data_IF_239690218313
#
_entry.id   IF_239690218313
#
_cell.length_a   1.000
_cell.length_b   1.000
_cell.length_c   1.000
_cell.angle_alpha   90.00
_cell.angle_beta   90.00
_cell.angle_gamma   90.00
#
_symmetry.space_group_name_H-M   'P 1'
#
loop_
_entity.id
_entity.type
_entity.pdbx_description
1 polymer ?
#
# COMPACT_ATOMS: atom_id res chain seq x y z
N UNK A 1 14.19 -42.92 -11.09
CA UNK A 1 13.60 -41.66 -11.07
C UNK A 1 14.03 -40.91 -9.85
N UNK A 2 14.17 -40.96 -9.09
CA UNK A 2 14.76 -39.91 -7.86
C UNK A 2 16.26 -40.05 -7.89
N UNK A 3 17.48 -40.83 -8.52
CA UNK A 3 18.66 -40.52 -8.77
C UNK A 3 18.98 -39.99 -9.64
N UNK A 4 17.86 -39.32 -10.70
CA UNK A 4 17.92 -38.96 -12.11
C UNK A 4 17.26 -37.69 -11.31
N UNK A 5 16.70 -37.35 -10.68
CA UNK A 5 16.43 -36.14 -10.13
C UNK A 5 17.05 -35.39 -9.26
N UNK A 6 18.06 -36.50 -8.55
CA UNK A 6 19.61 -35.92 -7.86
C UNK A 6 20.10 -35.04 -8.73
N UNK A 7 20.90 -36.49 -9.35
CA UNK A 7 21.94 -35.62 -10.53
C UNK A 7 21.33 -34.67 -11.60
N UNK A 8 20.93 -34.21 -11.60
CA UNK A 8 19.88 -33.46 -12.44
C UNK A 8 19.32 -31.85 -11.75
N UNK A 9 19.04 -32.02 -10.59
CA UNK A 9 18.34 -30.71 -9.88
C UNK A 9 17.08 -30.73 -10.11
N UNK A 10 16.35 -31.21 -11.65
CA UNK A 10 15.25 -31.66 -12.17
C UNK A 10 13.71 -32.04 -10.91
N UNK A 11 13.48 -31.55 -9.94
CA UNK A 11 12.41 -32.00 -8.91
C UNK A 11 10.99 -31.85 -9.49
N UNK A 12 10.45 -33.10 -9.88
CA UNK A 12 8.83 -33.41 -10.67
C UNK A 12 8.22 -33.67 -9.40
N UNK A 13 7.74 -32.32 -9.37
CA UNK A 13 6.39 -32.28 -8.11
C UNK A 13 4.98 -32.37 -8.57
N UNK A 14 4.81 -33.52 -8.05
CA UNK A 14 3.33 -33.98 -8.75
C UNK A 14 2.30 -33.25 -7.95
N UNK A 15 1.38 -32.49 -8.90
CA UNK A 15 0.33 -31.65 -8.45
C UNK A 15 -0.70 -32.45 -7.82
N UNK A 16 -0.60 -32.36 -6.87
CA UNK A 16 -1.57 -32.94 -5.78
C UNK A 16 -2.68 -32.09 -5.11
N UNK A 17 -4.44 -32.21 -5.56
CA UNK A 17 -5.04 -31.58 -5.69
C UNK A 17 -5.94 -31.78 -3.96
N UNK A 18 -5.04 -30.66 -3.11
CA UNK A 18 -4.72 -31.57 -1.53
C UNK A 18 -5.88 -30.16 -1.11
N UNK A 19 -6.74 -31.02 -0.52
CA UNK A 19 -7.81 -31.06 0.32
C UNK A 19 -6.88 -30.53 1.47
N UNK A 20 -6.92 -29.63 1.88
CA UNK A 20 -6.40 -29.07 3.36
C UNK A 20 -7.05 -29.78 4.41
N UNK A 21 -5.81 -30.14 5.24
CA UNK A 21 -6.23 -31.25 6.35
C UNK A 21 -6.94 -30.59 7.36
N UNK A 22 -8.42 -30.92 7.60
CA UNK A 22 -9.12 -29.92 8.46
C UNK A 22 -8.25 -30.38 10.01
N UNK A 23 -7.54 -29.76 10.55
CA UNK A 23 -7.06 -29.46 11.77
C UNK A 23 -8.74 -29.94 12.80
N UNK A 24 -8.56 -30.82 13.33
CA UNK A 24 -9.64 -31.15 14.38
C UNK A 24 -10.34 -29.55 15.23
N UNK A 25 -11.65 -29.59 15.76
CA UNK A 25 -11.99 -28.21 16.00
C UNK A 25 -11.09 -27.67 17.05
N UNK A 26 -11.03 -29.11 18.44
CA UNK A 26 -10.34 -29.05 19.34
C UNK A 26 -8.93 -27.96 19.28
N UNK A 27 -8.42 -29.19 18.46
CA UNK A 27 -6.84 -28.43 18.49
C UNK A 27 -6.80 -27.18 17.87
N UNK A 28 -7.43 -27.05 16.88
CA UNK A 28 -7.31 -25.56 16.57
C UNK A 28 -8.12 -24.25 17.49
N UNK A 29 -8.88 -25.00 18.37
CA UNK A 29 -8.94 -23.98 19.43
C UNK A 29 -7.91 -23.92 20.61
N UNK A 30 -6.90 -24.91 20.80
CA UNK A 30 -6.00 -25.05 21.99
C UNK A 30 -4.92 -24.06 21.06
N UNK A 31 -4.64 -24.55 19.87
CA UNK A 31 -3.14 -23.45 19.25
C UNK A 31 -4.22 -22.36 18.87
N UNK A 32 -5.14 -21.49 19.36
CA UNK A 32 -5.47 -20.04 19.34
C UNK A 32 -5.75 -19.79 21.28
N UNK A 33 -5.64 -20.60 21.78
CA UNK A 33 -5.46 -20.38 23.23
C UNK A 33 -3.87 -20.29 23.20
N UNK A 34 -2.89 -21.30 23.13
CA UNK A 34 -1.97 -20.83 23.14
C UNK A 34 -0.97 -19.55 22.49
N UNK A 35 -2.00 -19.30 21.21
CA UNK A 35 -1.00 -18.05 20.90
C UNK A 35 -1.84 -17.02 21.71
N UNK A 36 -2.99 -16.89 22.20
CA UNK A 36 -2.97 -15.89 23.37
C UNK A 36 -2.15 -15.64 24.31
N UNK A 37 -2.02 -17.34 24.86
CA UNK A 37 -1.63 -16.61 25.93
C UNK A 37 0.05 -16.54 25.62
N UNK A 38 0.48 -16.88 24.55
CA UNK A 38 2.24 -16.17 24.21
C UNK A 38 2.20 -14.77 24.22
N UNK A 39 0.76 -14.54 23.59
CA UNK A 39 0.77 -12.86 23.42
C UNK A 39 0.66 -12.16 24.11
N UNK A 40 -0.25 -12.50 25.73
CA UNK A 40 -0.20 -12.18 26.93
C UNK A 40 1.37 -11.94 27.81
N UNK A 41 2.13 -13.00 27.31
CA UNK A 41 3.11 -13.23 28.07
C UNK A 41 3.96 -12.23 27.58
N UNK A 42 4.17 -11.95 25.99
CA UNK A 42 5.15 -11.13 25.35
C UNK A 42 4.95 -9.37 26.08
N UNK A 43 3.23 -9.40 26.26
CA UNK A 43 3.14 -8.13 26.61
C UNK A 43 3.38 -7.76 28.01
N UNK A 44 3.41 -8.83 28.84
CA UNK A 44 4.37 -8.65 30.38
C UNK A 44 5.95 -8.54 30.36
N UNK A 45 6.41 -9.45 29.17
CA UNK A 45 7.78 -9.04 29.09
C UNK A 45 8.10 -7.82 29.03
N UNK A 46 7.60 -7.24 27.77
CA UNK A 46 7.55 -5.74 27.31
C UNK A 46 7.46 -4.70 28.23
N UNK A 47 6.16 -4.70 29.47
CA UNK A 47 5.59 -3.86 30.12
C UNK A 47 6.87 -3.88 31.36
N UNK A 48 7.63 -4.39 31.49
CA UNK A 48 8.45 -4.70 32.31
C UNK A 48 9.87 -4.00 32.01
N UNK A 49 10.50 -4.02 30.43
CA UNK A 49 11.81 -3.34 30.16
C UNK A 49 11.72 -1.93 30.31
N UNK A 50 12.61 -1.73 30.98
CA UNK A 50 12.83 0.09 31.19
C UNK A 50 13.12 0.49 29.45
N UNK A 51 12.65 1.72 29.87
CA UNK A 51 12.93 2.63 28.16
C UNK A 51 13.86 3.17 28.14
N UNK A 52 14.93 3.23 27.05
CA UNK A 52 16.07 4.22 26.92
C UNK A 52 15.29 5.38 26.49
N UNK A 53 16.27 6.85 26.10
CA UNK A 53 15.71 7.58 24.92
C UNK A 53 15.51 7.21 23.50
N UNK A 54 15.87 6.29 22.96
CA UNK A 54 16.13 5.62 21.52
C UNK A 54 15.16 5.01 20.98
N UNK A 55 14.39 4.16 22.58
CA UNK A 55 13.40 3.35 22.12
C UNK A 55 11.84 3.90 22.32
N UNK A 56 12.23 4.97 23.59
CA UNK A 56 11.05 6.05 23.28
C UNK A 56 10.72 6.74 22.29
N UNK A 57 11.56 7.15 21.88
CA UNK A 57 11.57 7.70 20.13
C UNK A 57 11.20 6.87 19.57
N UNK A 58 11.69 5.64 18.84
CA UNK A 58 11.63 4.42 18.09
C UNK A 58 10.17 4.50 18.05
N UNK A 59 9.94 3.69 19.49
CA UNK A 59 8.12 3.55 20.08
C UNK A 59 6.98 4.33 19.46
N UNK A 60 7.54 5.72 20.02
CA UNK A 60 6.34 6.84 19.36
C UNK A 60 6.51 6.97 18.23
N UNK A 61 7.44 6.83 17.34
CA UNK A 61 7.12 6.95 15.52
C UNK A 61 6.49 5.83 15.10
N UNK A 62 7.00 4.55 15.61
CA UNK A 62 6.27 3.29 15.24
C UNK A 62 4.61 3.60 15.77
N UNK A 63 4.12 4.13 16.62
CA UNK A 63 2.89 4.35 16.69
C UNK A 63 1.86 5.07 16.52
N UNK A 64 2.88 6.42 15.81
CA UNK A 64 2.35 7.66 15.14
C UNK A 64 1.86 6.76 13.80
N UNK A 65 3.04 6.09 13.16
CA UNK A 65 2.94 5.51 11.77
C UNK A 65 1.51 4.60 12.37
N UNK A 66 1.12 3.42 13.18
CA UNK A 66 0.30 2.90 13.02
C UNK A 66 -0.88 3.65 13.14
N UNK A 67 -1.21 4.86 13.91
CA UNK A 67 -2.23 5.24 14.28
C UNK A 67 -2.42 5.89 12.48
N UNK A 68 -1.69 6.66 12.21
CA UNK A 68 -2.00 7.02 10.55
C UNK A 68 -2.61 6.01 9.35
N UNK A 69 -1.96 4.86 10.12
CA UNK A 69 -2.12 3.54 9.16
C UNK A 69 -3.82 3.08 9.33
N UNK A 70 -4.32 3.35 10.83
CA UNK A 70 -5.36 3.07 11.29
C UNK A 70 -6.73 3.65 10.71
N UNK A 71 -7.64 2.71 10.64
CA UNK A 71 -8.77 3.10 10.34
C UNK A 71 -9.14 2.82 8.34
N UNK A 72 -7.75 1.84 8.20
CA UNK A 72 -8.24 1.68 6.80
C UNK A 72 -8.15 0.28 6.95
N UNK A 73 -9.37 -0.52 5.69
CA UNK A 73 -9.18 -1.98 5.50
C UNK A 73 -8.01 -2.08 4.17
N UNK A 74 -7.20 -0.67 4.07
CA UNK A 74 -6.79 -0.50 2.52
C UNK A 74 -5.79 -1.73 2.20
N UNK A 75 -5.41 -2.62 2.81
CA UNK A 75 -4.32 -3.22 2.93
C UNK A 75 -4.77 -5.09 2.23
N UNK A 76 -6.15 -4.76 1.76
CA UNK A 76 -6.80 -5.37 0.31
C UNK A 76 -5.94 -4.82 -0.57
N UNK A 77 -6.26 -3.62 -0.59
CA UNK A 77 -5.89 -3.41 -2.33
C UNK A 77 -4.26 -2.55 -2.03
N UNK A 78 -4.17 -1.52 -1.22
CA UNK A 78 -2.97 -1.35 -1.10
C UNK A 78 -1.38 -2.09 -1.38
N UNK A 79 -1.38 -3.23 -0.24
CA UNK A 79 -0.59 -4.34 -0.31
C UNK A 79 -0.89 -5.05 -1.30
N UNK A 80 -1.83 -5.60 -1.86
CA UNK A 80 -2.27 -6.55 -2.97
C UNK A 80 -2.50 -6.31 -4.09
N UNK A 81 -2.91 -4.85 -4.40
CA UNK A 81 -3.70 -4.27 -5.33
C UNK A 81 -2.94 -5.05 -6.28
N UNK A 82 -1.89 -5.56 -7.11
CA UNK A 82 -1.23 -6.00 -7.94
C UNK A 82 -1.67 -7.25 -8.23
N UNK A 83 -1.82 -8.29 -7.79
CA UNK A 83 -1.95 -9.25 -7.50
C UNK A 83 -4.18 -9.22 -7.13
N UNK A 84 -4.59 -8.32 -6.62
CA UNK A 84 -6.07 -8.48 -6.62
C UNK A 84 -6.73 -8.34 -7.92
N UNK A 85 -5.89 -7.14 -8.70
CA UNK A 85 -6.23 -6.61 -10.09
C UNK A 85 -5.42 -7.60 -11.02
N UNK A 86 -4.34 -8.12 -10.51
CA UNK A 86 -4.15 -9.02 -11.44
C UNK A 86 -4.84 -10.95 -11.86
N UNK A 87 -5.32 -10.89 -10.44
CA UNK A 87 -6.33 -12.40 -10.38
C UNK A 87 -7.75 -11.69 -9.81
N UNK A 88 -8.72 -10.79 -9.87
CA UNK A 88 -9.57 -10.61 -9.04
C UNK A 88 -10.39 -11.90 -8.94
N UNK A 89 -10.89 -12.77 -9.44
CA UNK A 89 -11.41 -13.68 -9.35
C UNK A 89 -10.73 -15.18 -8.42
N UNK A 90 -9.72 -14.93 -8.87
CA UNK A 90 -8.61 -16.25 -7.82
C UNK A 90 -9.02 -15.34 -6.35
N UNK A 91 -8.54 -14.39 -6.56
CA UNK A 91 -7.91 -13.90 -4.59
C UNK A 91 -9.30 -13.24 -4.13
N UNK A 92 -10.59 -13.42 -4.72
CA UNK A 92 -12.00 -12.82 -3.94
C UNK A 92 -11.59 -14.09 -2.84
N UNK A 93 -12.03 -15.30 -2.70
CA UNK A 93 -11.88 -16.50 -1.50
C UNK A 93 -10.78 -15.52 -0.49
N UNK A 94 -9.85 -15.75 -1.07
CA UNK A 94 -8.67 -14.99 0.09
C UNK A 94 -9.16 -13.82 0.71
N UNK A 95 -9.67 -13.17 -0.01
CA UNK A 95 -10.03 -11.80 0.32
C UNK A 95 -11.10 -11.66 1.49
N UNK A 96 -12.29 -12.28 1.02
CA UNK A 96 -13.75 -12.69 1.77
C UNK A 96 -13.03 -13.16 3.14
N UNK A 97 -12.10 -14.54 2.95
CA UNK A 97 -11.57 -14.86 4.36
C UNK A 97 -10.60 -13.80 4.96
N UNK A 98 -10.02 -12.88 4.31
CA UNK A 98 -8.94 -11.88 5.46
C UNK A 98 -10.10 -11.02 5.49
N UNK A 99 -11.48 -10.88 5.19
CA UNK A 99 -12.31 -9.67 5.88
C UNK A 99 -12.56 -10.26 6.99
N UNK A 100 -12.80 -11.94 7.24
CA UNK A 100 -13.27 -12.43 8.68
C UNK A 100 -12.54 -12.47 9.90
N UNK A 101 -11.02 -12.19 9.29
CA UNK A 101 -9.66 -11.90 10.26
C UNK A 101 -10.20 -10.72 10.63
N UNK A 102 -10.43 -9.75 10.40
CA UNK A 102 -10.24 -8.19 10.58
C UNK A 102 -11.79 -8.45 11.76
N UNK A 103 -12.76 -9.01 11.45
CA UNK A 103 -13.82 -9.09 12.90
C UNK A 103 -13.57 -10.07 13.55
N UNK A 104 -12.33 -11.07 13.49
CA UNK A 104 -12.47 -12.08 14.63
C UNK A 104 -11.11 -12.58 14.67
N UNK A 105 -10.30 -12.85 15.82
CA UNK A 105 -9.30 -13.10 16.47
C UNK A 105 -9.05 -14.63 15.90
N UNK A 106 -9.93 -15.44 16.17
CA UNK A 106 -10.29 -16.65 16.32
C UNK A 106 -10.08 -16.96 14.60
N UNK A 107 -10.59 -16.54 13.29
CA UNK A 107 -10.64 -16.46 12.00
C UNK A 107 -9.20 -16.22 11.40
N UNK A 108 -8.26 -15.12 12.15
CA UNK A 108 -7.64 -14.84 11.97
C UNK A 108 -6.22 -15.74 12.31
N UNK A 109 -6.57 -16.54 13.07
CA UNK A 109 -5.69 -17.26 13.95
C UNK A 109 -6.02 -18.43 12.97
N UNK A 110 -7.14 -19.43 12.37
CA UNK A 110 -7.94 -20.24 11.85
C UNK A 110 -7.12 -20.03 10.51
N UNK A 111 -6.83 -18.96 9.76
CA UNK A 111 -6.17 -18.39 8.65
C UNK A 111 -4.88 -19.17 8.81
N UNK A 112 -3.82 -18.49 10.15
CA UNK A 112 -2.83 -18.89 9.93
C UNK A 112 -2.43 -20.77 10.09
N UNK A 113 -3.51 -21.26 11.25
CA UNK A 113 -3.17 -22.99 10.90
C UNK A 113 -3.45 -23.62 9.91
N UNK A 114 -4.75 -22.92 8.91
CA UNK A 114 -4.55 -23.21 7.78
C UNK A 114 -3.44 -23.35 6.72
N UNK A 115 -2.50 -22.48 7.00
CA UNK A 115 -1.73 -22.26 5.67
C UNK A 115 -0.49 -23.17 6.40
N UNK A 116 0.23 -23.16 7.77
CA UNK A 116 0.93 -24.03 8.53
C UNK A 116 0.61 -25.41 8.24
N UNK A 117 -0.24 -25.99 8.28
CA UNK A 117 -0.68 -27.06 8.00
C UNK A 117 -1.50 -26.89 6.67
N UNK A 118 -0.88 -26.46 5.35
CA UNK A 118 -0.86 -26.61 4.47
C UNK A 118 0.11 -27.58 3.62
N UNK A 119 -0.39 -28.29 2.33
CA UNK A 119 0.65 -29.11 2.30
C UNK A 119 1.49 -28.69 1.24
N UNK A 120 1.39 -27.30 0.72
CA UNK A 120 2.80 -26.69 -0.11
C UNK A 120 3.59 -25.83 1.45
N UNK A 121 2.84 -25.92 3.13
CA UNK A 121 3.51 -25.34 4.12
C UNK A 121 5.40 -25.14 3.96
N UNK A 122 5.83 -26.66 3.91
CA UNK A 122 7.13 -26.53 3.21
C UNK A 122 7.86 -25.79 2.58
N UNK A 123 7.29 -26.15 1.22
CA UNK A 123 7.51 -25.28 -0.12
C UNK A 123 7.61 -23.79 0.18
N UNK A 124 6.62 -23.18 0.75
CA UNK A 124 6.56 -22.15 1.35
C UNK A 124 7.79 -21.47 2.00
N UNK A 125 7.77 -22.29 3.27
CA UNK A 125 9.39 -21.88 4.08
C UNK A 125 10.83 -22.51 3.03
N UNK A 126 10.59 -23.15 2.04
CA UNK A 126 11.57 -23.54 1.45
C UNK A 126 12.18 -22.36 0.10
N UNK A 127 11.22 -21.80 -0.64
CA UNK A 127 11.67 -21.22 -1.70
C UNK A 127 11.46 -19.67 -1.31
N UNK A 128 11.15 -19.62 0.18
CA UNK A 128 10.91 -17.98 0.55
C UNK A 128 9.53 -17.03 0.73
N UNK A 129 8.58 -17.58 0.52
CA UNK A 129 7.24 -17.11 0.53
C UNK A 129 7.16 -16.94 2.27
N UNK A 130 6.97 -15.19 1.82
CA UNK A 130 7.03 -14.82 3.24
C UNK A 130 5.72 -14.70 3.86
N UNK A 131 5.52 -15.66 4.26
CA UNK A 131 3.96 -16.33 5.34
C UNK A 131 4.38 -15.82 6.84
N UNK A 132 3.65 -14.48 7.01
CA UNK A 132 3.66 -13.98 8.39
C UNK A 132 3.02 -14.56 9.47
N UNK A 133 3.56 -14.51 10.90
CA UNK A 133 2.97 -15.05 11.87
C UNK A 133 2.25 -13.34 12.86
N UNK A 134 1.10 -12.58 12.24
CA UNK A 134 0.47 -12.16 13.41
C UNK A 134 1.31 -11.80 14.38
N UNK A 135 0.88 -13.06 15.40
CA UNK A 135 1.74 -13.23 16.57
C UNK A 135 3.03 -14.08 16.68
N UNK A 136 3.72 -13.19 16.00
CA UNK A 136 5.58 -13.74 16.23
C UNK A 136 6.38 -12.38 16.39
N UNK A 137 6.55 -11.86 16.85
CA UNK A 137 7.78 -11.16 17.10
C UNK A 137 8.50 -10.78 15.77
N UNK A 138 9.46 -11.88 15.51
CA UNK A 138 9.79 -11.87 14.25
C UNK A 138 9.22 -11.73 12.98
N UNK A 139 8.28 -12.10 13.00
CA UNK A 139 6.78 -11.64 11.40
C UNK A 139 6.87 -10.08 11.63
N UNK A 140 5.86 -9.98 12.62
CA UNK A 140 5.83 -7.94 13.22
C UNK A 140 7.15 -7.36 12.84
N UNK A 141 8.38 -7.75 13.32
CA UNK A 141 9.26 -7.09 12.82
C UNK A 141 9.85 -6.96 11.47
N UNK A 142 9.32 -8.01 10.83
CA UNK A 142 9.96 -7.93 9.42
C UNK A 142 8.70 -7.18 8.53
N UNK A 143 7.50 -7.38 9.08
CA UNK A 143 6.32 -6.61 8.67
C UNK A 143 6.56 -5.14 8.65
N UNK A 144 6.65 -4.29 8.18
CA UNK A 144 6.54 -2.46 8.43
C UNK A 144 5.91 -2.16 8.57
N UNK A 145 4.49 -2.15 8.51
CA UNK A 145 3.31 -2.36 8.50
C UNK A 145 2.26 -2.00 10.23
N UNK A 146 3.83 -2.97 10.78
CA UNK A 146 2.92 -3.49 12.17
C UNK A 146 4.36 -3.42 13.43
N UNK A 147 5.20 -3.00 12.97
CA UNK A 147 6.17 -2.69 13.48
C UNK A 147 6.07 -1.78 14.79
N UNK A 148 4.99 -1.57 15.08
CA UNK A 148 4.43 -0.84 16.42
C UNK A 148 4.29 -2.03 17.45
N UNK A 149 5.00 -2.73 18.08
CA UNK A 149 4.54 -3.55 19.45
C UNK A 149 3.53 -3.20 20.51
N UNK A 150 3.44 -2.08 20.20
CA UNK A 150 2.72 -1.38 21.65
C UNK A 150 0.95 -1.23 21.60
N UNK A 151 0.26 -1.31 21.09
CA UNK A 151 -0.98 -1.41 20.21
C UNK A 151 -1.90 -1.38 21.84
N UNK A 152 -1.81 -2.49 22.16
CA UNK A 152 -2.49 -2.66 23.89
C UNK A 152 -2.72 -2.07 24.55
N UNK A 153 -1.76 -1.40 25.10
CA UNK A 153 -1.67 -0.57 26.50
C UNK A 153 -0.05 0.60 26.08
N UNK A 154 -0.90 1.74 24.96
CA UNK A 154 0.07 2.59 24.57
C UNK A 154 0.22 3.59 26.00
N UNK A 155 1.24 3.85 26.63
CA UNK A 155 1.13 4.51 27.57
C UNK A 155 2.74 4.87 27.57
N UNK A 156 2.69 6.57 27.21
CA UNK A 156 3.98 7.15 27.38
C UNK A 156 4.27 8.33 28.29
N UNK A 157 4.33 7.52 29.57
CA UNK A 157 4.79 8.45 30.93
C UNK A 157 4.91 9.63 30.86
N UNK A 158 4.42 10.70 31.08
CA UNK A 158 4.10 12.44 31.39
C UNK A 158 3.77 12.93 30.35
N UNK A 159 3.67 12.59 28.92
CA UNK A 159 3.79 12.99 27.52
C UNK A 159 2.06 12.66 26.73
N UNK A 160 1.85 11.58 26.77
CA UNK A 160 0.36 11.60 26.23
C UNK A 160 -0.10 10.72 27.03
N UNK A 161 -1.89 10.88 27.31
CA UNK A 161 -2.55 9.88 28.05
C UNK A 161 -2.88 8.61 27.43
N UNK A 162 -3.09 7.96 27.82
CA UNK A 162 -3.91 6.48 27.16
C UNK A 162 -4.66 6.47 25.82
N UNK A 163 -3.50 6.91 24.80
CA UNK A 163 -4.55 6.62 23.34
C UNK A 163 -3.98 5.07 22.45
N UNK A 164 -4.53 4.26 23.29
CA UNK A 164 -4.48 2.94 22.72
C UNK A 164 -4.58 1.63 23.18
N UNK A 165 -5.43 0.43 23.50
CA UNK A 165 -5.56 0.03 23.89
C UNK A 165 -6.69 -0.96 23.49
N UNK A 166 -6.50 -3.01 23.60
CA UNK A 166 -7.48 -3.40 23.28
C UNK A 166 -9.06 -2.86 23.51
N UNK A 167 -9.03 -2.57 24.86
CA UNK A 167 -10.18 -1.83 25.40
C UNK A 167 -10.34 -0.14 24.93
N UNK A 168 -9.73 0.13 23.91
CA UNK A 168 -9.86 1.56 23.29
C UNK A 168 -10.77 1.25 21.79
N UNK A 169 -11.42 2.11 21.51
CA UNK A 169 -11.74 1.70 19.99
C UNK A 169 -10.82 2.00 19.00
N UNK A 170 -10.01 3.34 18.92
CA UNK A 170 -8.52 3.24 18.04
C UNK A 170 -8.01 2.05 18.13
N UNK A 171 -7.62 1.45 19.44
CA UNK A 171 -6.74 0.29 19.51
C UNK A 171 -7.48 -1.46 19.06
N UNK A 172 -8.61 -1.69 19.24
CA UNK A 172 -9.65 -2.38 18.39
C UNK A 172 -9.76 -2.21 16.98
N UNK A 173 -9.60 -0.71 16.30
CA UNK A 173 -9.65 -0.51 14.72
C UNK A 173 -8.10 -1.47 14.00
N UNK A 174 -7.03 -0.94 15.16
CA UNK A 174 -5.59 -0.90 14.40
C UNK A 174 -5.08 -2.77 14.90
N UNK A 175 -5.80 -3.20 15.55
CA UNK A 175 -5.72 -4.78 16.03
C UNK A 175 -6.68 -5.05 14.65
N UNK A 176 -7.85 -5.16 14.55
CA UNK A 176 -8.35 -5.39 13.31
C UNK A 176 -7.79 -5.53 12.39
N UNK A 177 -7.37 -4.52 12.25
CA UNK A 177 -6.68 -3.83 10.68
C UNK A 177 -5.55 -4.78 10.30
N UNK A 178 -4.75 -4.85 11.39
CA UNK A 178 -3.50 -5.90 11.66
C UNK A 178 -3.85 -7.55 11.24
N UNK A 179 -4.81 -8.12 12.12
CA UNK A 179 -4.98 -9.14 11.31
C UNK A 179 -5.46 -9.41 10.13
N UNK A 180 -6.22 -8.56 9.42
CA UNK A 180 -6.88 -8.77 8.52
C UNK A 180 -5.44 -8.29 7.33
N UNK A 181 -4.53 -7.47 7.32
CA UNK A 181 -3.67 -7.33 7.23
C UNK A 181 -2.20 -8.16 6.49
N UNK A 182 -2.45 -9.21 7.76
CA UNK A 182 -1.59 -10.47 7.33
C UNK A 182 -2.25 -11.67 6.96
N UNK A 183 -3.56 -11.54 7.68
CA UNK A 183 -4.57 -12.90 7.03
C UNK A 183 -4.36 -12.54 5.13
N UNK A 184 -4.50 -11.29 4.42
CA UNK A 184 -4.98 -11.01 3.67
C UNK A 184 -3.59 -11.38 2.41
N UNK A 185 -2.53 -10.91 3.17
CA UNK A 185 -1.05 -10.72 2.61
C UNK A 185 -0.57 -12.55 2.58
N UNK A 186 -0.89 -13.11 3.76
CA UNK A 186 -0.48 -14.70 3.73
C UNK A 186 -1.25 -15.64 2.55
N UNK A 187 -2.85 -15.10 2.21
CA UNK A 187 -3.69 -15.51 1.80
C UNK A 187 -3.43 -15.63 0.10
N UNK A 188 -2.97 -14.55 -0.30
CA UNK A 188 -2.99 -13.97 -1.59
C UNK A 188 -1.77 -14.50 -1.75
N UNK A 189 -0.78 -14.61 -1.12
CA UNK A 189 1.30 -15.04 -1.23
C UNK A 189 0.72 -16.49 -1.04
N UNK A 190 0.32 -17.18 -0.84
CA UNK A 190 0.14 -18.59 -0.79
C UNK A 190 -0.70 -18.94 -2.04
N UNK A 191 -1.68 -18.20 -2.35
CA UNK A 191 -2.46 -18.58 -3.80
C UNK A 191 -2.06 -18.58 -5.10
N UNK A 192 -1.01 -17.57 -5.03
CA UNK A 192 -0.37 -17.09 -6.39
C UNK A 192 0.70 -18.11 -6.49
N UNK A 193 1.27 -18.49 -5.66
CA UNK A 193 2.44 -19.36 -5.38
C UNK A 193 2.11 -20.91 -5.70
N UNK A 194 0.55 -21.61 -5.36
CA UNK A 194 -0.24 -22.77 -5.44
C UNK A 194 -0.18 -22.75 -6.94
N UNK A 195 -0.84 -21.56 -7.40
CA UNK A 195 -1.61 -21.54 -8.60
C UNK A 195 -0.22 -21.34 -9.67
N UNK A 196 1.16 -21.03 -9.62
CA UNK A 196 2.13 -21.43 -9.89
C UNK A 196 2.61 -22.76 -10.32
N UNK A 197 2.61 -23.34 -9.12
CA UNK A 197 2.82 -24.82 -8.80
C UNK A 197 2.14 -25.44 -9.67
N UNK A 198 0.65 -25.35 -9.27
CA UNK A 198 -0.22 -26.30 -10.07
C UNK A 198 -0.53 -26.24 -11.73
N UNK A 199 -0.08 -24.91 -12.46
CA UNK A 199 0.51 -24.69 -13.68
C UNK A 199 1.85 -25.28 -14.16
N UNK A 200 2.87 -25.13 -13.19
CA UNK A 200 4.01 -25.69 -13.80
C UNK A 200 4.71 -26.39 -12.62
N UNK A 201 4.14 -28.09 -12.84
CA UNK A 201 4.55 -29.16 -11.73
C UNK A 201 5.85 -29.25 -12.05
N UNK A 202 6.91 -29.15 -13.20
CA UNK A 202 7.87 -29.32 -13.37
C UNK A 202 8.91 -28.30 -12.98
N UNK A 203 8.94 -27.03 -12.34
CA UNK A 203 8.98 -26.10 -12.15
C UNK A 203 10.40 -26.29 -11.00
N UNK A 204 11.48 -25.51 -11.70
CA UNK A 204 12.81 -26.29 -11.35
C UNK A 204 12.84 -24.90 -10.27
N UNK A 205 13.79 -25.98 -9.15
CA UNK A 205 14.08 -24.94 -7.57
C UNK A 205 14.55 -23.38 -7.75
N UNK A 206 15.30 -23.34 -9.00
CA UNK A 206 15.61 -21.29 -9.43
C UNK A 206 14.25 -20.95 -9.83
N UNK A 207 13.01 -21.76 -10.40
CA UNK A 207 11.78 -20.91 -11.22
C UNK A 207 10.99 -20.80 -9.49
N UNK A 208 11.27 -21.66 -8.77
CA UNK A 208 10.43 -21.44 -7.70
C UNK A 208 10.84 -20.34 -6.74
N UNK A 209 12.03 -20.04 -6.23
CA UNK A 209 12.79 -19.42 -5.79
C UNK A 209 12.70 -17.52 -6.50
N UNK A 210 12.54 -17.63 -7.50
CA UNK A 210 12.26 -16.78 -8.47
C UNK A 210 10.80 -15.90 -8.56
N UNK A 211 9.91 -16.73 -8.36
CA UNK A 211 8.61 -16.73 -8.63
C UNK A 211 8.37 -15.81 -6.98
N UNK A 212 8.59 -16.91 -5.94
CA UNK A 212 8.45 -16.23 -4.59
C UNK A 212 9.04 -15.26 -4.14
N UNK A 213 9.73 -14.76 -4.86
CA UNK A 213 10.64 -13.23 -4.82
C UNK A 213 9.30 -12.32 -5.45
N UNK A 214 9.68 -12.64 -6.75
CA UNK A 214 8.17 -11.85 -7.61
C UNK A 214 7.01 -11.44 -6.88
N UNK A 215 6.48 -12.82 -6.20
CA UNK A 215 5.04 -12.98 -5.16
C UNK A 215 4.87 -11.98 -4.00
N UNK A 216 6.25 -12.07 -3.36
CA UNK A 216 6.39 -11.41 -2.40
C UNK A 216 6.43 -9.57 -2.58
N UNK A 217 7.37 -9.48 -3.63
CA UNK A 217 7.37 -8.09 -4.00
C UNK A 217 6.45 -7.52 -4.17
N UNK A 218 4.86 -8.01 -5.17
CA UNK A 218 4.10 -8.01 -5.92
C UNK A 218 2.79 -7.46 -5.06
N UNK A 219 3.49 -8.50 -3.39
CA UNK A 219 2.61 -8.16 -2.59
C UNK A 219 3.00 -7.27 -1.19
N UNK A 220 3.81 -6.31 -1.84
CA UNK A 220 4.35 -5.43 -0.68
C UNK A 220 5.30 -5.17 0.08
N UNK A 221 6.06 -6.52 -0.31
CA UNK A 221 7.37 -6.88 0.39
C UNK A 221 8.51 -6.48 -0.42
N UNK A 222 9.09 -4.97 -0.66
CA UNK A 222 9.83 -5.13 -1.42
C UNK A 222 11.42 -5.44 -0.56
N UNK A 223 12.96 -5.48 -1.36
CA UNK A 223 14.19 -5.63 -0.48
C UNK A 223 14.52 -4.30 -0.67
N UNK A 224 14.96 -3.16 0.35
CA UNK A 224 15.80 -2.48 0.42
C UNK A 224 17.40 -2.80 0.42
N UNK A 225 18.37 -3.04 -0.17
CA UNK A 225 19.82 -3.38 0.03
C UNK A 225 20.62 -2.53 0.62
N UNK A 226 21.70 -2.47 1.79
CA UNK A 226 22.49 -1.90 2.45
C UNK A 226 22.24 -2.13 3.52
N UNK A 227 23.61 -1.24 4.19
CA UNK A 227 23.88 -0.89 5.43
C UNK A 227 24.49 0.05 5.63
N UNK A 228 24.29 0.80 7.02
CA UNK A 228 24.42 2.28 7.62
C UNK A 228 23.48 3.31 8.14
N UNK A 229 23.75 3.90 8.80
CA UNK A 229 23.34 4.93 9.54
C UNK A 229 21.75 5.51 8.91
N UNK A 230 22.06 6.28 7.45
CA UNK A 230 20.91 6.55 6.53
C UNK A 230 19.76 5.10 5.94
N UNK A 231 20.05 3.92 5.82
CA UNK A 231 19.34 2.93 5.65
C UNK A 231 18.55 2.54 7.28
N UNK A 232 19.42 3.22 8.17
CA UNK A 232 18.60 2.35 9.81
C UNK A 232 17.92 3.83 9.69
N UNK A 233 18.08 4.68 9.68
CA UNK A 233 16.88 6.11 9.71
C UNK A 233 15.76 6.10 8.61
N UNK A 234 16.03 5.59 7.68
CA UNK A 234 15.31 5.36 6.36
C UNK A 234 14.15 4.36 7.15
N UNK A 235 14.71 3.14 7.62
CA UNK A 235 13.98 2.33 8.24
C UNK A 235 13.00 2.89 9.33
N UNK A 236 13.46 3.62 10.08
CA UNK A 236 12.79 4.34 11.51
C UNK A 236 11.96 5.49 11.29
N UNK A 237 12.09 6.59 9.88
CA UNK A 237 11.56 7.11 9.81
C UNK A 237 10.50 7.03 8.47
N UNK A 238 10.40 6.51 7.87
CA UNK A 238 10.05 6.10 6.66
C UNK A 238 8.71 5.33 6.77
N UNK A 239 7.65 5.40 6.55
CA UNK A 239 6.03 4.93 6.98
C UNK A 239 5.90 3.22 6.66
N UNK A 240 6.34 3.04 5.49
CA UNK A 240 6.55 1.87 4.78
C UNK A 240 7.47 1.70 3.46
N UNK A 241 8.86 1.73 3.82
CA UNK A 241 10.19 1.99 2.59
C UNK A 241 10.30 0.59 2.25
N UNK A 242 9.83 -0.80 2.50
CA UNK A 242 9.42 -1.80 1.46
C UNK A 242 8.65 -2.03 1.10
N UNK A 243 6.94 -1.66 1.37
CA UNK A 243 6.37 -1.34 0.35
C UNK A 243 6.68 -0.07 -1.02
N UNK A 244 7.05 1.02 0.00
CA UNK A 244 7.44 1.69 -1.72
C UNK A 244 8.32 1.61 -2.20
N UNK A 245 9.50 0.56 -2.27
CA UNK A 245 10.57 -0.34 -2.96
C UNK A 245 10.04 -1.15 -3.93
N UNK A 246 9.06 -1.78 -3.13
CA UNK A 246 7.92 -2.96 -3.89
C UNK A 246 7.24 -2.26 -5.34
N UNK A 247 6.86 -1.00 -5.08
CA UNK A 247 5.83 -0.30 -6.49
C UNK A 247 7.10 -0.70 -7.21
N UNK A 248 7.90 -0.29 -7.18
CA UNK A 248 9.24 0.02 -8.57
C UNK A 248 9.65 -1.62 -8.93
N UNK A 249 10.42 -2.40 -7.65
CA UNK A 249 11.03 -3.79 -7.64
C UNK A 249 9.65 -4.82 -8.80
N UNK A 250 8.36 -4.83 -8.69
CA UNK A 250 7.50 -5.46 -8.72
C UNK A 250 7.47 -5.30 -10.18
N UNK A 251 7.27 -4.26 -11.35
CA UNK A 251 7.40 -4.31 -12.38
C UNK A 251 8.89 -4.75 -12.86
N UNK A 252 10.04 -4.42 -12.32
CA UNK A 252 11.65 -4.06 -12.49
C UNK A 252 11.30 -5.67 -12.45
N UNK A 253 10.66 -6.75 -11.82
CA UNK A 253 11.09 -8.27 -11.84
C UNK A 253 11.30 -8.84 -13.49
N UNK A 254 10.39 -9.01 -14.09
CA UNK A 254 10.10 -9.00 -15.42
C UNK A 254 12.13 -8.81 -16.59
N UNK A 255 12.05 -7.79 -15.98
CA UNK A 255 13.94 -7.69 -16.24
C UNK A 255 14.60 -8.50 -15.80
N UNK A 256 14.45 -8.77 -14.08
CA UNK A 256 15.56 -9.70 -13.75
C UNK A 256 15.29 -11.29 -13.92
N UNK A 257 13.98 -11.11 -14.31
CA UNK A 257 13.51 -13.03 -13.95
C UNK A 257 13.39 -13.46 -15.80
N UNK A 258 14.03 -12.37 -17.03
CA UNK A 258 13.45 -12.32 -18.59
C UNK A 258 14.34 -13.86 -19.41
N UNK A 259 15.24 -14.45 -18.30
CA UNK A 259 15.40 -15.60 -18.90
C UNK A 259 15.01 -17.00 -18.39
N UNK A 260 14.24 -16.70 -17.31
CA UNK A 260 12.98 -18.25 -16.96
C UNK A 260 11.77 -17.97 -17.99
N UNK A 261 11.33 -18.66 -18.84
CA UNK A 261 10.10 -18.87 -19.87
C UNK A 261 9.06 -18.33 -18.90
N UNK A 262 8.92 -19.50 -17.57
CA UNK A 262 7.52 -19.95 -16.85
C UNK A 262 7.38 -18.55 -15.94
N UNK A 263 8.90 -18.00 -15.42
CA UNK A 263 8.10 -17.39 -14.21
C UNK A 263 7.97 -15.95 -15.29
N UNK A 264 9.00 -15.18 -16.21
CA UNK A 264 8.80 -14.40 -16.89
C UNK A 264 7.52 -14.45 -17.36
N UNK A 265 6.32 -15.76 -18.47
CA UNK A 265 5.08 -15.44 -18.44
C UNK A 265 4.33 -15.24 -17.53
N UNK A 266 4.33 -15.47 -16.21
CA UNK A 266 3.61 -15.31 -15.19
C UNK A 266 3.61 -14.29 -14.57
N UNK A 267 4.54 -13.24 -14.49
CA UNK A 267 4.99 -11.49 -14.83
C UNK A 267 4.44 -11.08 -15.56
N UNK A 268 4.35 -11.27 -16.95
CA UNK A 268 4.26 -10.41 -18.33
C UNK A 268 2.55 -10.69 -18.31
N UNK A 269 1.85 -11.96 -17.90
CA UNK A 269 0.43 -12.31 -17.55
C UNK A 269 -0.23 -11.61 -16.74
N UNK A 270 0.53 -11.14 -15.46
CA UNK A 270 0.14 -11.06 -14.30
C UNK A 270 0.38 -8.59 -14.16
N UNK A 271 1.18 -8.43 -15.30
CA UNK A 271 1.47 -7.38 -15.66
C UNK A 271 0.31 -6.84 -16.67
N UNK A 272 -0.09 -7.55 -17.64
CA UNK A 272 -0.97 -8.01 -18.74
C UNK A 272 -2.16 -7.41 -17.62
N UNK A 273 -2.66 -8.32 -17.36
CA UNK A 273 -4.01 -8.59 -16.70
C UNK A 273 -4.11 -7.36 -15.52
N UNK A 274 -3.44 -6.87 -14.47
CA UNK A 274 -3.25 -5.58 -14.34
C UNK A 274 -3.55 -4.50 -14.87
N UNK A 275 -3.19 -4.44 -15.64
CA UNK A 275 -3.28 -2.50 -16.46
C UNK A 275 -4.34 -3.18 -17.46
N UNK A 276 -4.90 -3.93 -17.68
CA UNK A 276 -6.78 -4.90 -18.29
C UNK A 276 -7.59 -4.19 -17.05
N UNK A 277 -7.52 -4.89 -15.93
CA UNK A 277 -8.52 -4.52 -14.77
C UNK A 277 -8.25 -3.34 -14.86
N UNK A 278 -7.53 -2.39 -14.52
CA UNK A 278 -7.34 -1.05 -14.55
C UNK A 278 -7.61 -0.39 -15.42
N UNK A 279 -7.48 -0.65 -16.67
CA UNK A 279 -7.88 -0.52 -18.29
C UNK A 279 -9.46 -0.31 -18.25
N UNK A 280 -10.23 -1.80 -17.39
CA UNK A 280 -11.95 -1.78 -17.52
C UNK A 280 -12.20 -0.28 -16.04
N UNK A 281 -12.02 -0.69 -15.20
CA UNK A 281 -12.14 0.19 -14.00
C UNK A 281 -12.17 1.47 -14.63
N UNK A 282 -11.35 2.33 -15.15
CA UNK A 282 -11.11 3.50 -15.55
C UNK A 282 -12.11 3.54 -16.73
N UNK A 283 -12.67 2.85 -17.61
CA UNK A 283 -13.23 2.39 -18.90
C UNK A 283 -14.23 3.23 -18.04
N UNK A 284 -15.16 2.31 -17.38
CA UNK A 284 -16.24 2.27 -16.62
C UNK A 284 -16.61 3.33 -16.12
N UNK A 285 -15.59 3.99 -15.29
CA UNK A 285 -15.42 5.46 -14.12
C UNK A 285 -16.07 6.59 -15.64
N UNK A 286 -15.02 6.43 -16.53
CA UNK A 286 -15.35 7.18 -17.94
C UNK A 286 -16.61 7.06 -18.52
N UNK A 287 -17.48 6.06 -18.83
CA UNK A 287 -18.59 5.61 -19.07
C UNK A 287 -19.87 6.63 -17.51
N UNK A 288 -19.11 6.18 -16.47
CA UNK A 288 -20.35 6.72 -15.57
C UNK A 288 -20.00 8.50 -15.06
N UNK A 289 -18.88 9.23 -16.09
CA UNK A 289 -19.02 10.91 -16.28
C UNK A 289 -18.26 10.93 -15.44
N UNK A 290 -17.10 10.57 -15.23
CA UNK A 290 -16.04 10.52 -14.47
C UNK A 290 -14.88 11.25 -15.20
N UNK A 291 -13.94 11.88 -15.05
CA UNK A 291 -13.00 12.25 -15.79
C UNK A 291 -11.54 11.53 -16.41
N UNK A 292 -11.23 10.95 -16.49
CA UNK A 292 -10.11 9.76 -16.47
C UNK A 292 -9.19 10.35 -18.23
N UNK A 293 -8.18 9.83 -17.69
CA UNK A 293 -6.85 10.58 -18.53
C UNK A 293 -5.80 9.19 -19.25
N UNK A 294 -5.53 9.05 -20.62
CA UNK A 294 -4.62 8.08 -20.98
C UNK A 294 -3.91 7.65 -21.52
N UNK A 295 -4.06 8.94 -22.67
CA UNK A 295 -3.20 9.30 -23.79
C UNK A 295 -2.26 9.82 -23.78
N UNK A 296 -1.95 11.08 -22.64
CA UNK A 296 -0.97 11.80 -22.02
C UNK A 296 -0.15 11.59 -20.70
N UNK A 297 0.66 10.53 -20.73
CA UNK A 297 1.59 10.36 -20.08
C UNK A 297 2.40 11.17 -19.25
N UNK A 298 2.46 12.09 -19.56
CA UNK A 298 2.65 13.51 -18.92
C UNK A 298 2.03 14.34 -18.27
N UNK A 299 0.63 14.18 -18.48
CA UNK A 299 -0.55 14.35 -17.16
C UNK A 299 -0.08 14.08 -15.94
N UNK A 300 -0.49 14.88 -14.82
CA UNK A 300 -0.91 14.41 -13.34
C UNK A 300 -1.72 13.95 -13.24
N UNK A 301 -2.97 13.85 -14.00
CA UNK A 301 -4.22 12.74 -14.18
C UNK A 301 -3.87 11.50 -14.61
N UNK A 302 -2.85 11.31 -15.38
CA UNK A 302 -2.94 10.21 -16.39
C UNK A 302 -3.06 8.70 -15.19
N UNK A 303 -3.87 7.55 -15.69
CA UNK A 303 -3.90 6.41 -15.09
C UNK A 303 -4.88 7.02 -13.84
N UNK A 304 -5.73 7.96 -13.35
CA UNK A 304 -6.47 8.25 -12.65
C UNK A 304 -7.96 8.32 -12.98
N UNK A 305 -8.70 8.46 -11.77
CA UNK A 305 -10.17 8.61 -12.29
C UNK A 305 -10.26 9.85 -11.49
N UNK A 306 -10.53 11.34 -11.71
CA UNK A 306 -11.15 12.32 -11.55
C UNK A 306 -12.79 12.72 -11.39
N UNK A 307 -12.85 12.91 -10.30
CA UNK A 307 -14.46 13.46 -9.74
C UNK A 307 -14.41 14.78 -9.20
N UNK A 308 -14.95 15.80 -10.20
CA UNK A 308 -14.57 17.42 -9.73
C UNK A 308 -13.02 17.49 -9.60
N UNK A 309 -12.87 17.87 -8.16
CA UNK A 309 -11.19 18.38 -7.63
C UNK A 309 -10.69 17.04 -7.10
N UNK A 310 -11.34 15.68 -7.13
CA UNK A 310 -10.62 14.54 -6.39
C UNK A 310 -10.19 13.60 -7.26
N UNK A 311 -8.85 13.42 -6.84
CA UNK A 311 -8.32 12.44 -8.01
C UNK A 311 -8.27 10.89 -7.00
N UNK A 312 -8.38 10.37 -7.75
CA UNK A 312 -8.41 8.95 -7.27
C UNK A 312 -7.38 8.10 -8.28
N UNK A 313 -5.77 7.29 -6.92
CA UNK A 313 -5.29 6.71 -7.84
C UNK A 313 -5.28 5.04 -7.81
N UNK A 314 -6.12 4.57 -8.50
CA UNK A 314 -6.84 3.26 -8.56
C UNK A 314 -5.95 2.12 -8.91
N UNK A 315 -4.30 2.81 -8.87
CA UNK A 315 -3.13 2.08 -8.84
C UNK A 315 -2.29 2.14 -7.74
N UNK A 316 -2.96 2.88 -6.81
CA UNK A 316 -1.70 3.05 -5.45
C UNK A 316 -0.32 3.09 -5.52
N UNK A 317 -0.18 3.92 -6.02
CA UNK A 317 1.65 3.89 -6.25
C UNK A 317 2.16 3.48 -6.97
N UNK A 318 1.71 2.64 -8.15
CA UNK A 318 2.39 1.99 -9.42
C UNK A 318 2.31 3.04 -10.62
N UNK A 319 1.07 3.80 -10.25
CA UNK A 319 0.72 4.77 -11.23
C UNK A 319 2.73 5.54 -11.96
N UNK A 320 3.30 5.74 -10.74
CA UNK A 320 4.59 6.51 -10.70
C UNK A 320 5.34 5.45 -11.65
N UNK A 321 6.18 4.61 -10.97
CA UNK A 321 6.88 3.26 -11.97
C UNK A 321 5.98 3.86 -13.10
N UNK A 322 5.11 3.28 -14.05
CA UNK A 322 4.40 3.05 -14.79
C UNK A 322 4.38 4.23 -15.72
N UNK A 323 4.57 5.52 -15.14
CA UNK A 323 4.60 6.68 -16.01
C UNK A 323 6.31 6.87 -16.04
N UNK A 324 7.21 6.49 -15.26
CA UNK A 324 8.57 6.41 -15.73
C UNK A 324 8.81 5.12 -16.95
N UNK A 325 8.42 4.42 -16.86
CA UNK A 325 8.16 3.31 -18.17
C UNK A 325 8.02 3.27 -19.21
N UNK A 326 6.65 4.06 -19.71
CA UNK A 326 6.13 4.72 -20.61
C UNK A 326 6.89 6.04 -21.13
N UNK A 327 7.47 6.92 -20.16
CA UNK A 327 8.64 7.77 -20.77
C UNK A 327 9.27 7.55 -21.30
N UNK A 328 9.93 6.31 -20.78
CA UNK A 328 11.33 5.36 -21.30
C UNK A 328 11.00 5.09 -22.70
N UNK A 329 9.59 4.37 -22.76
CA UNK A 329 9.05 3.98 -23.81
C UNK A 329 8.92 4.60 -25.26
N UNK A 330 7.93 5.97 -24.62
CA UNK A 330 8.19 7.07 -25.40
C UNK A 330 9.30 7.64 -26.09
N UNK A 331 9.96 8.14 -25.22
CA UNK A 331 11.07 8.61 -25.63
C UNK A 331 12.52 7.86 -26.20
N UNK A 332 12.23 6.31 -26.26
CA UNK A 332 12.76 5.21 -27.21
C UNK A 332 11.99 5.12 -28.69
N UNK A 333 11.16 5.71 -28.75
CA UNK A 333 10.82 5.78 -30.34
C UNK A 333 10.60 7.51 -30.96
N UNK A 334 11.03 8.13 -30.20
CA UNK A 334 11.40 9.43 -30.36
C UNK A 334 12.81 9.45 -30.23
N UNK A 335 13.60 8.68 -30.31
CA UNK A 335 15.19 8.43 -30.50
C UNK A 335 16.07 8.35 -31.89
N UNK A 336 14.36 8.38 -32.92
CA UNK A 336 14.84 8.85 -34.23
C UNK A 336 15.15 10.26 -34.75
N UNK A 337 15.16 11.02 -33.80
CA UNK A 337 15.32 12.59 -33.35
C UNK A 337 16.92 13.29 -32.33
N UNK A 338 17.53 11.78 -32.36
CA UNK A 338 18.50 12.42 -31.18
C UNK A 338 18.35 12.81 -29.66
N UNK A 339 17.02 13.08 -29.09
CA UNK A 339 17.26 13.87 -27.72
C UNK A 339 16.42 12.85 -26.39
N UNK A 340 16.70 11.93 -26.60
CA UNK A 340 16.25 11.09 -25.47
C UNK A 340 17.57 10.81 -24.42
N UNK A 341 16.95 11.50 -23.08
CA UNK A 341 18.15 11.56 -22.20
C UNK A 341 17.77 10.70 -21.27
N UNK A 342 17.83 9.39 -21.49
CA UNK A 342 17.63 8.49 -20.04
C UNK A 342 18.03 8.59 -18.85
N UNK A 343 19.25 8.67 -18.55
CA UNK A 343 20.00 9.20 -17.38
C UNK A 343 19.06 10.41 -16.55
N UNK A 344 19.12 11.53 -17.59
CA UNK A 344 18.31 12.12 -16.86
C UNK A 344 16.90 12.30 -16.21
N UNK A 345 16.09 11.54 -17.54
CA UNK A 345 14.57 11.04 -17.01
C UNK A 345 14.41 10.55 -15.52
N UNK A 346 15.35 9.20 -15.52
CA UNK A 346 15.42 8.44 -14.57
C UNK A 346 15.81 9.72 -13.30
N UNK A 347 16.95 10.17 -13.75
CA UNK A 347 17.99 11.39 -12.56
C UNK A 347 16.60 11.93 -11.70
N UNK A 348 16.06 13.32 -12.57
CA UNK A 348 14.42 13.89 -12.18
C UNK A 348 13.82 13.23 -11.63
N UNK A 349 13.56 12.10 -12.14
CA UNK A 349 12.36 11.40 -11.29
C UNK A 349 12.43 10.76 -9.50
N UNK A 350 13.94 10.51 -9.77
CA UNK A 350 14.29 9.90 -8.43
C UNK A 350 14.44 11.10 -7.70
N UNK A 351 15.09 12.15 -8.17
CA UNK A 351 15.36 13.91 -7.50
C UNK A 351 13.67 13.78 -6.64
N UNK A 352 12.76 13.95 -7.60
CA UNK A 352 11.66 14.37 -7.47
C UNK A 352 10.89 13.37 -6.35
N UNK A 353 10.95 12.11 -6.40
CA UNK A 353 10.71 11.07 -5.33
C UNK A 353 11.06 11.14 -4.42
N UNK A 354 12.66 11.52 -4.17
CA UNK A 354 13.55 11.72 -2.94
C UNK A 354 13.57 12.70 -2.27
N UNK A 355 13.00 13.77 -3.02
CA UNK A 355 13.22 15.37 -2.24
C UNK A 355 12.20 15.90 -1.12
N UNK A 356 11.16 15.35 -1.31
CA UNK A 356 10.37 15.18 -0.41
C UNK A 356 10.69 14.65 1.09
N UNK A 357 10.87 13.50 1.22
CA UNK A 357 12.19 12.21 1.68
C UNK A 357 13.16 13.12 2.39
N UNK A 358 14.39 13.88 1.38
CA UNK A 358 15.39 14.50 2.02
C UNK A 358 14.90 15.58 2.77
N UNK A 359 13.94 16.11 2.24
CA UNK A 359 13.21 17.26 2.85
C UNK A 359 13.03 17.09 4.49
N UNK A 360 12.54 16.11 4.30
CA UNK A 360 11.75 15.78 5.85
C UNK A 360 13.02 15.11 6.83
N UNK A 361 13.81 14.61 6.22
CA UNK A 361 15.26 14.21 7.23
C UNK A 361 15.77 15.30 7.17
N UNK A 362 16.44 16.20 6.08
CA UNK A 362 16.96 17.51 6.68
C UNK A 362 16.15 18.06 7.73
N UNK A 363 15.21 18.36 7.82
CA UNK A 363 14.23 19.07 8.58
C UNK A 363 14.58 18.31 10.26
N UNK A 364 14.52 16.88 9.91
CA UNK A 364 14.37 16.49 11.15
C UNK A 364 15.52 15.96 12.19
N UNK A 365 16.78 16.42 11.03
CA UNK A 365 17.94 16.22 11.52
C UNK A 365 18.58 16.95 12.12
N UNK A 366 18.33 18.46 11.34
CA UNK A 366 18.53 20.08 11.51
C UNK A 366 17.34 20.63 12.45
N UNK A 367 16.87 20.30 12.67
CA UNK A 367 15.33 20.81 13.29
C UNK A 367 15.23 22.21 12.44
N UNK A 368 15.73 22.34 11.45
CA UNK A 368 15.33 23.28 9.94
C UNK A 368 14.41 22.85 8.95
N UNK A 369 13.23 23.45 8.65
CA UNK A 369 12.95 23.28 7.14
C UNK A 369 13.77 23.50 5.90
N UNK A 370 13.18 22.73 4.57
CA UNK A 370 14.58 23.33 3.68
C UNK A 370 13.98 25.02 3.09
N UNK A 371 12.95 25.53 3.96
CA UNK A 371 13.15 26.85 3.80
C UNK A 371 13.75 27.93 5.20
N UNK A 372 14.16 27.00 6.19
CA UNK A 372 14.89 27.53 7.12
C UNK A 372 13.88 28.05 8.37
N UNK A 373 13.20 27.89 8.50
CA UNK A 373 12.21 27.31 9.44
C UNK A 373 12.38 26.69 10.74
N UNK A 374 12.90 27.15 11.78
CA UNK A 374 13.01 26.13 13.43
C UNK A 374 11.73 25.56 13.66
N UNK A 375 11.81 24.60 13.58
CA UNK A 375 11.31 22.94 13.84
C UNK A 375 11.54 22.04 14.75
N UNK A 376 10.93 21.91 15.89
CA UNK A 376 11.52 20.79 17.03
C UNK A 376 10.83 19.36 16.19
N UNK A 377 11.71 18.28 16.39
CA UNK A 377 11.73 17.15 15.54
C UNK A 377 10.20 16.25 16.34
N UNK A 378 10.00 17.09 17.70
CA UNK A 378 8.55 16.46 17.87
C UNK A 378 7.38 16.81 16.89
N UNK A 379 7.59 18.51 16.97
CA UNK A 379 6.80 19.07 16.02
C UNK A 379 6.09 18.50 14.63
N UNK A 380 7.64 18.46 13.79
CA UNK A 380 8.01 17.65 12.79
C UNK A 380 7.20 16.54 12.91
N UNK A 381 7.03 15.00 14.11
CA UNK A 381 6.33 14.18 13.95
C UNK A 381 5.04 14.12 14.44
N UNK A 382 4.85 15.09 15.20
CA UNK A 382 2.73 15.25 15.02
C UNK A 382 2.05 15.87 14.48
N UNK A 383 2.68 16.72 13.38
CA UNK A 383 2.33 17.15 12.03
C UNK A 383 2.08 16.12 11.04
N UNK A 384 2.57 14.58 11.50
CA UNK A 384 3.03 13.49 10.34
C UNK A 384 1.50 13.10 9.88
N UNK A 385 0.81 12.72 10.97
CA UNK A 385 -0.96 12.82 10.40
C UNK A 385 -2.03 13.84 11.58
N UNK A 386 -2.89 14.01 11.26
CA UNK A 386 -4.32 13.71 11.29
C UNK A 386 -4.08 12.70 10.42
N UNK A 387 -5.14 11.44 10.75
CA UNK A 387 -4.83 9.99 9.84
C UNK A 387 -5.38 10.30 8.35
N UNK A 388 -4.63 9.86 7.27
CA UNK A 388 -4.50 10.29 5.57
C UNK A 388 -5.90 10.05 5.72
N UNK A 389 -6.98 9.07 5.93
CA UNK A 389 -8.14 8.55 5.69
C UNK A 389 -8.98 9.54 6.54
N UNK A 390 -8.83 10.55 7.60
CA UNK A 390 -10.02 11.20 8.07
C UNK A 390 -9.49 12.98 7.32
N UNK A 391 -8.61 13.23 6.65
CA UNK A 391 -7.88 14.19 6.00
C UNK A 391 -8.25 14.21 4.53
N UNK A 392 -8.75 13.39 4.16
CA UNK A 392 -9.18 13.17 2.97
C UNK A 392 -10.00 13.61 2.58
N UNK A 393 -10.80 12.66 3.56
CA UNK A 393 -12.60 12.67 3.84
C UNK A 393 -13.36 14.21 4.29
N UNK A 394 -12.11 14.68 4.84
CA UNK A 394 -12.46 15.82 5.49
C UNK A 394 -12.50 16.91 3.79
N UNK A 395 -11.55 16.46 3.42
CA UNK A 395 -10.74 17.98 2.40
C UNK A 395 -12.32 17.06 0.88
N UNK A 396 -12.56 16.02 0.65
CA UNK A 396 -13.81 16.09 0.12
C UNK A 396 -15.03 16.17 0.24
N UNK A 397 -15.47 16.13 1.38
CA UNK A 397 -16.43 16.67 2.28
C UNK A 397 -16.37 18.38 1.64
N UNK A 398 -14.94 18.60 2.15
CA UNK A 398 -15.43 20.21 1.73
C UNK A 398 -15.15 20.51 0.16
N UNK A 399 -15.37 19.38 -0.70
CA UNK A 399 -15.42 19.59 -2.13
C UNK A 399 -16.68 19.35 -2.68
N UNK A 400 -17.39 17.88 -2.65
CA UNK A 400 -18.97 18.19 -2.84
C UNK A 400 -19.70 16.53 -2.15
N UNK A 401 -20.59 16.10 -2.30
CA UNK A 401 -21.06 15.11 -1.60
C UNK A 401 -20.73 13.78 -2.05
N UNK A 402 -20.33 13.79 -3.61
CA UNK A 402 -20.24 12.85 -4.45
C UNK A 402 -18.49 12.69 -4.46
N UNK A 403 -17.60 13.85 -4.21
CA UNK A 403 -16.24 13.75 -3.59
C UNK A 403 -16.42 12.65 -2.44
N UNK A 404 -17.18 13.09 -1.28
CA UNK A 404 -17.27 11.83 -0.13
C UNK A 404 -17.66 10.35 -0.74
N UNK A 405 -18.56 10.25 -1.26
CA UNK A 405 -19.06 8.75 -1.65
C UNK A 405 -18.06 8.03 -2.15
N UNK A 406 -17.29 8.88 -2.98
CA UNK A 406 -15.96 8.28 -3.90
C UNK A 406 -14.96 8.09 -2.77
N UNK A 407 -14.91 8.88 -1.98
CA UNK A 407 -13.15 8.81 -0.81
C UNK A 407 -13.45 8.30 -0.09
N UNK A 408 -14.54 7.95 0.87
CA UNK A 408 -14.46 6.94 1.62
C UNK A 408 -14.42 5.60 1.35
N UNK A 409 -14.78 4.63 0.50
CA UNK A 409 -14.46 3.55 0.38
C UNK A 409 -13.40 2.97 -0.66
N UNK A 410 -12.65 4.87 -1.40
CA UNK A 410 -11.36 4.63 -2.17
C UNK A 410 -10.72 4.44 -0.91
N UNK A 411 -10.48 5.12 -0.07
CA UNK A 411 -9.71 5.70 1.18
C UNK A 411 -9.56 4.19 1.81
N UNK A 412 -10.91 4.23 2.26
CA UNK A 412 -11.10 2.68 3.20
C UNK A 412 -10.13 1.15 2.12
N UNK A 413 -10.49 1.09 1.09
CA UNK A 413 -10.13 -0.13 0.29
C UNK A 413 -8.34 0.30 -0.15
N UNK A 414 -7.73 1.62 -0.68
CA UNK A 414 -6.40 1.90 -0.58
C UNK A 414 -6.31 2.28 -2.10
N UNK A 415 -7.34 3.14 -2.17
CA UNK A 415 -7.48 3.75 -3.42
C UNK A 415 -6.95 5.17 -3.07
N UNK A 416 -5.94 5.54 -3.74
CA UNK A 416 -5.81 6.83 -2.61
C UNK A 416 -6.22 7.90 -3.59
N UNK A 417 -6.89 8.63 -2.48
CA UNK A 417 -8.00 9.89 -2.96
C UNK A 417 -7.01 11.51 -2.63
N UNK A 418 -7.25 11.94 -3.38
CA UNK A 418 -6.63 13.41 -3.39
C UNK A 418 -7.09 14.80 -3.67
N UNK A 419 -8.13 15.29 -3.08
CA UNK A 419 -8.24 16.79 -3.74
C UNK A 419 -8.20 17.94 -3.61
N UNK A 420 -7.63 18.27 -4.65
CA UNK A 420 -7.10 19.55 -5.21
C UNK A 420 -7.58 20.81 -5.67
N UNK A 421 -8.20 21.89 -4.89
CA UNK A 421 -9.00 22.89 -5.22
C UNK A 421 -8.42 23.38 -6.43
N UNK A 422 -8.89 23.17 -7.32
CA UNK A 422 -9.06 23.74 -8.98
C UNK A 422 -9.56 25.34 -8.81
N UNK A 423 -8.99 26.57 -9.52
CA UNK A 423 -9.17 27.90 -9.82
C UNK A 423 -10.71 28.04 -9.87
N UNK A 424 -11.19 26.82 -10.55
CA UNK A 424 -12.59 26.92 -11.06
C UNK A 424 -14.00 26.68 -9.78
N UNK A 425 -13.86 25.72 -9.12
CA UNK A 425 -14.28 24.92 -8.37
C UNK A 425 -13.90 25.94 -6.99
N UNK A 426 -13.19 26.75 -6.47
CA UNK A 426 -12.26 27.40 -5.66
C UNK A 426 -13.64 28.73 -5.86
N UNK A 427 -13.13 29.20 -7.22
CA UNK A 427 -14.42 30.06 -7.68
C UNK A 427 -16.08 29.92 -7.57
N UNK A 428 -16.19 28.59 -8.30
CA UNK A 428 -17.31 28.57 -7.79
C UNK A 428 -18.42 28.80 -6.48
N UNK A 429 -17.37 27.67 -5.48
CA UNK A 429 -17.83 27.78 -4.28
C UNK A 429 -17.70 29.20 -3.44
N UNK A 430 -16.98 30.40 -3.74
CA UNK A 430 -16.80 31.21 -3.41
C UNK A 430 -18.25 31.90 -3.77
N UNK A 431 -18.78 31.84 -5.02
CA UNK A 431 -19.71 32.29 -5.64
C UNK A 431 -20.71 31.80 -4.78
N UNK A 432 -21.29 30.42 -4.74
CA UNK A 432 -22.21 30.05 -3.86
C UNK A 432 -22.30 30.64 -2.54
N UNK A 433 -21.00 30.20 -1.42
CA UNK A 433 -21.07 31.18 -0.28
C UNK A 433 -21.41 32.27 -0.08
N UNK A 434 -21.23 33.51 -1.14
CA UNK A 434 -21.39 34.40 -1.32
C UNK A 434 -23.49 34.60 -1.51
N UNK A 435 -23.86 33.74 -2.30
CA UNK A 435 -25.10 33.75 -2.69
C UNK A 435 -25.81 33.28 -1.31
N UNK A 436 -25.56 32.42 -0.54
CA UNK A 436 -25.85 31.35 0.49
C UNK A 436 -26.37 32.95 1.58
N UNK A 437 -25.33 33.66 1.71
CA UNK A 437 -25.64 35.06 2.61
C UNK A 437 -25.85 36.09 2.04
N UNK A 438 -26.26 36.30 1.14
CA UNK A 438 -27.60 37.16 0.34
C UNK A 438 -26.16 38.66 -0.53
N UNK A 439 -25.15 38.03 -0.57
CA UNK A 439 -23.80 38.67 -0.83
C UNK A 439 -23.89 38.62 -2.45
N UNK A 440 -25.44 39.13 -3.09
CA UNK A 440 -25.12 38.74 -4.86
C UNK A 440 -24.06 39.64 -5.29
N UNK A 441 -23.66 40.65 -5.12
CA UNK A 441 -22.53 41.47 -5.85
C UNK A 441 -21.21 41.19 -6.13
N UNK A 442 -20.82 40.43 -4.51
CA UNK A 442 -19.33 39.64 -4.43
C UNK A 442 -19.44 38.50 -4.84
N UNK A 443 -20.93 37.80 -5.08
CA UNK A 443 -21.19 36.74 -6.17
C UNK A 443 -20.67 36.83 -7.80
N UNK A 444 -21.18 38.02 -8.12
CA UNK A 444 -21.37 38.50 -9.71
C UNK A 444 -19.77 39.12 -9.48
N UNK A 445 -18.94 39.42 -8.62
CA UNK A 445 -17.38 39.31 -8.97
C UNK A 445 -16.59 38.86 -9.27
N UNK A 446 -17.06 37.62 -8.60
CA UNK A 446 -16.35 36.21 -8.71
C UNK A 446 -16.42 35.33 -9.77
N UNK A 447 -17.63 35.27 -10.33
CA UNK A 447 -18.01 34.79 -11.69
C UNK A 447 -17.39 36.02 -12.96
N UNK A 448 -17.40 36.55 -12.91
CA UNK A 448 -16.55 37.99 -13.84
C UNK A 448 -15.21 38.29 -13.86
N UNK A 449 -14.51 38.20 -12.25
CA UNK A 449 -13.06 37.36 -12.24
C UNK A 449 -12.36 36.38 -13.15
N UNK A 450 -13.23 35.03 -12.64
CA UNK A 450 -12.34 33.81 -12.69
C UNK A 450 -12.84 33.85 -14.47
N UNK A 451 -14.48 34.54 -15.04
CA UNK A 451 -14.40 34.68 -16.68
C UNK A 451 -13.64 35.25 -17.53
N UNK A 452 -12.74 36.13 -16.73
CA UNK A 452 -11.92 37.20 -17.78
C UNK A 452 -10.61 36.32 -17.60
N UNK A 453 -9.90 35.27 -17.05
CA UNK A 453 -9.16 34.61 -17.27
C UNK A 453 -9.25 33.60 -17.92
N UNK A 454 -10.38 32.84 -18.06
CA UNK A 454 -10.67 31.60 -18.77
C UNK A 454 -10.45 31.85 -20.60
N UNK A 455 -9.30 31.02 -20.93
CA UNK A 455 -8.99 30.87 -22.16
C UNK A 455 -9.67 30.06 -23.56
N UNK A 456 -9.53 29.99 -24.54
CA UNK A 456 -10.63 29.15 -25.53
C UNK A 456 -9.95 27.47 -25.46
N UNK A 457 -11.56 27.24 -24.74
CA UNK A 457 -11.14 26.07 -23.95
C UNK A 457 -11.76 25.70 -22.42
N UNK A 458 -11.40 26.39 -22.12
CA UNK A 458 -11.63 26.44 -20.11
C UNK A 458 -13.48 26.27 -19.31
N UNK A 459 -13.51 25.98 -18.46
CA UNK A 459 -14.84 25.95 -17.94
C UNK A 459 -15.02 27.15 -17.40
N UNK A 460 -16.50 28.10 -17.82
CA UNK A 460 -16.86 29.10 -17.38
C UNK A 460 -18.01 29.32 -16.18
N UNK A 461 -17.91 29.87 -15.54
CA UNK A 461 -19.02 30.39 -14.75
C UNK A 461 -20.31 30.76 -15.20
N UNK A 462 -21.05 30.31 -14.80
CA UNK A 462 -22.06 30.57 -15.42
C UNK A 462 -23.08 32.12 -15.04
N UNK A 463 -23.38 32.69 -15.93
CA UNK A 463 -23.87 34.42 -15.21
C UNK A 463 -25.27 33.62 -14.87
N UNK A 464 -26.10 34.31 -13.89
CA UNK A 464 -27.09 33.81 -13.65
C UNK A 464 -28.22 34.79 -14.61
#
# INVERSE_FOLDING_TARGET
>A
DLDRQFATGEFKAQPVKIKRKKVSKELNDLQIELAEQRSKMRQMVEDSRPWNNLQRFQTVTAEFKAIAATMDMSFAFRQNLWQMFAHPIRNFEPFARAMQAFFSEHSAQSIANSLRNSANAQLYELYGISIMDASSQDAQNRSEVFRGQWIENLKIPGIVPVIGGKQTPIGWVMSASSRHSVAIGNLVRASAFDYFLINNPNATQFELEAISDYINKSTGLGVIKGTGPIIETLKEVMFSPKFAASRFQTPWTIVKYWKMPRVRKQIAGDMTRMLSTGGLILMLASLMGAETEWRDVDSPDWMKIRIDNTRYDIFDGFTAPFRLIARIIKGSFELAEGDFRFYETIGRFASYKVAPFYSFIATFLTNKTVVGEERTKLETLLRAPIPIFAQSVYDAAQDSKEAVIGTVPAEWFGAGASTYRDSYTAAKRRRDNFRSRGWHREADAVVREFNKYVKKGERRLPMQ
#
